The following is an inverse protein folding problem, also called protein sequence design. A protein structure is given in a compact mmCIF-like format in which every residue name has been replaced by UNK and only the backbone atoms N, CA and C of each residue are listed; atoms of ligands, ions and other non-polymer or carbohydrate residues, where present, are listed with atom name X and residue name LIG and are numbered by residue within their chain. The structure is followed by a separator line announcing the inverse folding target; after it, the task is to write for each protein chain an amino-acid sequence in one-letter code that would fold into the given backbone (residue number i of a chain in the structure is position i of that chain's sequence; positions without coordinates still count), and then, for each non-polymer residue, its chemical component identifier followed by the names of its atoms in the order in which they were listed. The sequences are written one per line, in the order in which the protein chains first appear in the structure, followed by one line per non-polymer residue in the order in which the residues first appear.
data_IF_972612474543
#
_entry.id   IF_972612474543
#
_cell.length_a   1.000
_cell.length_b   1.000
_cell.length_c   1.000
_cell.angle_alpha   90.00
_cell.angle_beta   90.00
_cell.angle_gamma   90.00
#
_symmetry.space_group_name_H-M   'P 1'
#
loop_
_entity.id
_entity.type
_entity.pdbx_description
1 polymer ?
#
# COMPACT_ATOMS: atom_id res chain seq x y z
N UNK A 1 -1.62 26.38 -12.13
CA UNK A 1 -2.58 25.23 -11.04
C UNK A 1 -2.78 25.79 -10.30
N UNK A 2 -4.10 26.37 -10.12
CA UNK A 2 -4.44 26.62 -8.11
C UNK A 2 -4.06 25.73 -7.60
N UNK A 3 -3.47 25.96 -6.59
CA UNK A 3 -3.39 25.04 -5.22
C UNK A 3 -4.86 25.57 -4.67
N UNK A 4 -5.81 24.07 -4.67
CA UNK A 4 -6.76 24.38 -3.89
C UNK A 4 -6.33 24.25 -2.81
N UNK A 5 -6.77 25.06 -1.51
CA UNK A 5 -6.44 25.20 -0.30
C UNK A 5 -7.73 23.73 0.31
N UNK A 6 -7.14 22.70 0.97
CA UNK A 6 -8.14 21.64 1.53
C UNK A 6 -8.17 22.00 2.55
N UNK A 7 -9.78 21.95 2.72
CA UNK A 7 -10.30 22.76 4.07
C UNK A 7 -11.78 21.01 5.01
N UNK A 8 -10.81 21.05 6.43
CA UNK A 8 -12.32 20.39 6.77
C UNK A 8 -13.25 20.89 7.54
N UNK A 9 -14.52 20.51 7.45
CA UNK A 9 -16.00 20.93 7.96
C UNK A 9 -16.27 22.61 7.57
N UNK A 10 -15.30 23.02 5.99
CA UNK A 10 -15.92 24.00 5.52
C UNK A 10 -14.87 25.66 6.56
N UNK A 11 -14.18 24.94 7.93
CA UNK A 11 -13.73 26.09 8.42
C UNK A 11 -11.91 25.69 9.04
N UNK A 12 -12.12 24.71 9.18
CA UNK A 12 -9.91 24.28 9.36
C UNK A 12 -9.35 24.14 7.92
N UNK A 13 -8.40 24.90 7.55
CA UNK A 13 -7.58 24.56 6.79
C UNK A 13 -6.56 23.46 7.19
N UNK A 14 -6.22 22.74 5.79
CA UNK A 14 -5.27 21.68 6.24
C UNK A 14 -3.64 22.20 6.09
N UNK A 15 -2.69 22.01 7.31
CA UNK A 15 -1.69 22.63 7.56
C UNK A 15 -0.40 21.31 6.84
N UNK A 16 -1.11 20.06 7.50
CA UNK A 16 -0.13 19.01 6.87
C UNK A 16 -1.07 17.75 7.51
N UNK A 17 -0.24 16.86 6.45
CA UNK A 17 -0.99 15.72 6.58
C UNK A 17 -0.16 14.28 6.52
N UNK A 18 -0.51 13.46 6.94
CA UNK A 18 0.28 12.09 6.53
C UNK A 18 -0.68 10.89 6.48
N UNK A 19 0.04 10.23 5.72
CA UNK A 19 -0.91 8.65 5.33
C UNK A 19 -0.14 7.60 6.17
N UNK A 20 -0.66 6.73 6.64
CA UNK A 20 0.19 5.80 7.98
C UNK A 20 -0.65 4.43 7.62
N UNK A 21 -0.72 3.65 7.00
CA UNK A 21 -1.79 2.53 6.77
C UNK A 21 -2.99 2.87 5.75
N UNK A 22 -3.99 2.47 6.57
CA UNK A 22 -5.64 3.22 5.91
C UNK A 22 -5.82 4.08 6.56
N UNK A 23 -5.00 4.86 7.03
CA UNK A 23 -5.52 6.02 7.48
C UNK A 23 -4.55 7.56 7.29
N UNK A 24 -5.34 8.87 7.10
CA UNK A 24 -4.88 9.73 6.92
C UNK A 24 -5.03 10.86 8.28
N UNK A 25 -3.52 11.03 8.79
CA UNK A 25 -3.63 11.57 10.04
C UNK A 25 -3.58 13.31 9.30
N UNK A 26 -4.74 14.36 10.10
CA UNK A 26 -4.51 15.80 9.24
C UNK A 26 -4.15 16.66 10.82
N UNK A 27 -3.27 17.79 10.43
CA UNK A 27 -3.38 18.71 11.35
C UNK A 27 -3.69 19.91 10.98
N UNK A 28 -4.37 20.76 11.23
CA UNK A 28 -5.53 21.72 10.69
C UNK A 28 -5.34 23.02 11.50
N UNK A 29 -5.46 24.15 10.79
CA UNK A 29 -5.88 25.73 11.43
C UNK A 29 -7.10 25.89 11.12
N UNK A 30 -7.73 27.02 12.06
CA UNK A 30 -8.83 27.46 11.82
C UNK A 30 -8.70 28.89 10.49
N UNK A 31 -9.62 29.01 9.64
CA UNK A 31 -9.14 30.20 9.23
C UNK A 31 -9.37 31.34 9.62
N UNK A 32 -10.18 31.40 10.92
CA UNK A 32 -10.53 32.66 11.64
C UNK A 32 -9.34 32.86 12.70
N UNK A 33 -8.15 33.69 12.52
CA UNK A 33 -7.33 33.91 13.93
C UNK A 33 -7.79 33.91 15.41
N UNK A 34 -9.15 34.38 15.32
CA UNK A 34 -9.51 35.08 16.52
C UNK A 34 -10.84 33.84 16.52
N UNK A 35 -10.75 32.40 16.12
CA UNK A 35 -10.77 31.37 16.85
C UNK A 35 -10.81 31.22 18.05
N UNK A 36 -11.42 30.67 18.94
CA UNK A 36 -11.41 29.98 20.41
C UNK A 36 -10.49 28.73 20.81
N UNK A 37 -10.36 28.27 19.67
CA UNK A 37 -9.55 26.95 19.47
C UNK A 37 -9.24 26.70 17.98
N UNK A 38 -8.26 27.17 17.85
CA UNK A 38 -7.73 27.15 16.39
C UNK A 38 -7.11 26.75 16.00
N UNK A 39 -7.01 25.55 16.23
CA UNK A 39 -6.26 24.38 15.88
C UNK A 39 -7.12 23.06 15.77
N UNK A 40 -7.07 22.45 15.05
CA UNK A 40 -7.68 20.83 15.14
C UNK A 40 -6.42 20.08 14.80
N UNK A 41 -6.54 18.89 14.78
CA UNK A 41 -6.13 17.44 14.56
C UNK A 41 -7.16 16.47 14.84
N UNK A 42 -6.91 15.49 13.90
CA UNK A 42 -7.85 14.42 13.00
C UNK A 42 -7.18 13.52 12.52
N UNK A 43 -8.23 11.95 12.41
CA UNK A 43 -7.73 11.17 11.52
C UNK A 43 -8.64 11.19 10.83
N UNK A 44 -8.61 10.56 8.96
CA UNK A 44 -9.34 10.27 8.08
C UNK A 44 -9.58 9.15 7.46
N UNK A 45 -10.39 8.22 7.30
CA UNK A 45 -10.49 6.97 6.34
C UNK A 45 -11.51 7.53 5.62
N UNK A 46 -11.10 7.00 4.02
CA UNK A 46 -11.65 7.19 2.73
C UNK A 46 -12.26 5.85 2.25
N UNK A 47 -13.61 5.55 2.25
CA UNK A 47 -14.10 3.76 1.64
C UNK A 47 -14.69 3.81 0.21
N UNK A 48 -13.97 4.90 -0.31
CA UNK A 48 -14.55 5.44 -1.92
C UNK A 48 -15.13 6.03 -2.32
N UNK A 49 -16.12 6.40 -1.07
CA UNK A 49 -17.42 7.32 -1.76
C UNK A 49 -17.73 8.01 -0.50
N UNK A 50 -16.61 7.92 0.08
CA UNK A 50 -17.20 9.00 1.50
C UNK A 50 -15.46 9.08 2.70
N UNK A 51 -15.49 10.51 3.48
CA UNK A 51 -13.89 10.25 3.85
C UNK A 51 -14.94 10.31 5.12
N UNK A 52 -14.43 9.56 6.47
CA UNK A 52 -15.05 9.38 7.49
C UNK A 52 -13.84 10.27 8.47
N UNK A 53 -14.05 11.37 9.47
CA UNK A 53 -12.95 11.77 10.31
C UNK A 53 -13.44 11.26 11.86
N UNK A 54 -12.27 11.09 12.06
CA UNK A 54 -12.57 10.19 13.88
C UNK A 54 -10.91 10.90 14.68
N UNK A 55 -11.12 10.93 16.16
CA UNK A 55 -10.08 11.48 16.96
C UNK A 55 -9.67 12.50 17.02
N UNK A 56 -10.75 13.47 16.28
CA UNK A 56 -10.88 14.93 16.37
C UNK A 56 -10.74 15.69 17.72
N UNK A 57 -9.62 16.47 17.85
CA UNK A 57 -9.01 17.43 19.14
C UNK A 57 -8.82 18.63 18.43
N UNK A 58 -9.66 19.92 19.04
CA UNK A 58 -9.44 20.98 19.30
C UNK A 58 -8.57 21.57 19.72
N UNK A 59 -8.26 22.31 20.11
CA UNK A 59 -7.03 23.14 21.05
C UNK A 59 -6.84 24.62 20.44
N UNK A 60 -6.59 25.30 21.70
CA UNK A 60 -5.61 26.82 21.95
C UNK A 60 -4.55 26.94 22.07
N UNK A 61 -4.20 25.16 22.32
CA UNK A 61 -2.30 25.34 22.51
C UNK A 61 -1.80 24.49 21.22
N UNK A 62 -1.11 25.06 20.72
CA UNK A 62 -0.51 24.71 19.36
C UNK A 62 0.73 23.54 19.66
N UNK A 63 1.22 23.41 20.41
CA UNK A 63 2.40 22.61 21.36
C UNK A 63 1.86 21.33 21.68
N UNK A 64 0.79 21.54 22.98
CA UNK A 64 0.06 20.36 23.13
C UNK A 64 -0.85 19.68 22.45
N UNK A 65 -1.43 20.19 21.32
CA UNK A 65 -2.12 19.05 20.22
C UNK A 65 -1.13 18.61 19.22
N UNK A 66 0.02 19.75 19.15
CA UNK A 66 0.80 19.03 18.26
C UNK A 66 1.39 18.17 18.58
N UNK A 67 2.07 17.97 20.02
CA UNK A 67 2.43 16.31 20.84
C UNK A 67 1.40 15.30 20.40
N UNK A 68 0.06 16.04 20.84
CA UNK A 68 -1.28 14.65 20.50
C UNK A 68 -0.95 14.26 19.22
N UNK A 69 -0.59 14.78 18.25
CA UNK A 69 -0.67 14.62 17.16
C UNK A 69 0.70 13.11 16.49
N UNK A 70 1.64 13.77 17.24
CA UNK A 70 3.12 13.15 16.94
C UNK A 70 3.04 12.36 17.58
N UNK A 71 1.99 11.56 18.78
CA UNK A 71 1.80 10.61 19.54
C UNK A 71 1.04 9.74 18.68
N UNK A 72 0.26 9.99 17.88
CA UNK A 72 -0.76 9.33 17.34
C UNK A 72 -0.30 8.58 16.01
N UNK A 73 0.56 9.84 15.42
CA UNK A 73 1.47 8.85 14.25
C UNK A 73 2.34 8.26 14.77
N UNK A 74 3.27 8.25 15.93
CA UNK A 74 3.98 7.30 16.71
C UNK A 74 3.52 5.76 16.69
N UNK A 75 2.45 6.18 17.32
CA UNK A 75 1.35 4.74 17.76
C UNK A 75 0.61 3.76 16.25
N UNK A 76 0.20 4.65 15.36
CA UNK A 76 0.06 3.91 14.30
C UNK A 76 1.22 3.56 13.67
N UNK A 77 2.64 3.72 13.37
CA UNK A 77 3.97 3.17 12.87
C UNK A 77 4.20 2.31 13.83
N UNK A 78 4.24 2.16 14.71
CA UNK A 78 4.49 1.10 16.01
C UNK A 78 3.07 -0.38 15.44
N UNK A 79 2.29 0.34 15.07
CA UNK A 79 0.73 -0.72 14.99
C UNK A 79 1.27 -1.37 13.47
N UNK A 80 1.50 -0.83 12.59
CA UNK A 80 1.99 -1.17 11.48
C UNK A 80 3.32 -2.17 11.57
N UNK A 81 4.28 -1.64 12.39
CA UNK A 81 5.22 -3.03 12.42
C UNK A 81 5.02 -4.01 13.31
N UNK A 82 3.79 -3.82 14.18
CA UNK A 82 3.44 -5.23 14.56
C UNK A 82 2.71 -6.07 13.71
N UNK A 83 1.85 -5.09 12.88
CA UNK A 83 1.27 -6.01 11.62
C UNK A 83 2.23 -6.38 10.74
N UNK A 84 3.49 -6.06 10.64
CA UNK A 84 4.01 -6.73 9.68
C UNK A 84 4.58 -8.27 10.22
N UNK A 85 5.06 -7.63 11.39
CA UNK A 85 6.17 -8.99 12.04
C UNK A 85 5.30 -10.03 12.81
N UNK A 86 3.61 -9.82 12.88
CA UNK A 86 2.48 -10.92 12.85
C UNK A 86 2.39 -11.97 11.89
N UNK A 87 3.03 -11.18 10.62
CA UNK A 87 2.97 -11.74 9.28
C UNK A 87 3.68 -12.50 8.61
N UNK A 88 5.20 -12.08 9.74
CA UNK A 88 6.32 -12.66 9.34
C UNK A 88 7.18 -11.84 8.00
N UNK A 89 7.00 -10.56 8.11
CA UNK A 89 7.34 -9.77 7.35
C UNK A 89 8.92 -8.66 7.93
N UNK A 90 10.21 -9.65 8.67
CA UNK A 90 10.83 -9.54 9.09
C UNK A 90 11.99 -8.74 8.36
N UNK A 91 11.85 -9.36 7.38
CA UNK A 91 13.24 -8.76 6.34
C UNK A 91 12.04 -7.83 5.24
N UNK A 92 12.13 -6.35 5.38
CA UNK A 92 11.66 -5.86 4.44
C UNK A 92 12.40 -5.25 3.25
N UNK A 93 13.39 -5.70 2.63
CA UNK A 93 14.10 -5.66 1.41
C UNK A 93 13.41 -6.24 0.25
N UNK A 94 13.54 -5.84 -0.83
CA UNK A 94 13.27 -6.34 -2.19
C UNK A 94 14.46 -7.60 -2.42
N UNK A 95 13.48 -8.52 -3.09
CA UNK A 95 14.38 -9.50 -3.57
C UNK A 95 14.81 -8.98 -4.64
N UNK A 96 16.68 -9.13 -5.10
CA UNK A 96 17.29 -9.14 -6.15
C UNK A 96 16.84 -9.88 -7.28
N UNK A 97 17.40 -8.94 -8.39
CA UNK A 97 17.56 -10.50 -9.87
C UNK A 97 18.54 -11.38 -9.46
N UNK A 98 19.27 -11.36 -9.09
CA UNK A 98 20.41 -12.86 -8.15
C UNK A 98 19.39 -13.61 -7.85
N UNK A 99 18.55 -13.28 -6.77
CA UNK A 99 17.86 -14.03 -5.34
C UNK A 99 17.06 -14.94 -6.74
N UNK A 100 16.22 -14.49 -7.86
CA UNK A 100 15.14 -15.05 -8.68
C UNK A 100 15.44 -16.05 -9.74
N UNK A 101 14.65 -16.61 -10.30
CA UNK A 101 14.99 -17.34 -11.51
C UNK A 101 14.57 -16.38 -12.80
N UNK A 102 15.62 -16.35 -14.03
CA UNK A 102 15.14 -15.68 -14.93
C UNK A 102 13.95 -15.46 -15.60
N UNK A 103 13.69 -14.65 -16.03
CA UNK A 103 12.64 -14.30 -17.06
C UNK A 103 13.17 -13.51 -18.21
N UNK A 104 12.34 -13.79 -19.24
CA UNK A 104 12.36 -13.62 -20.67
C UNK A 104 10.97 -13.43 -21.15
N UNK A 105 10.94 -12.52 -22.42
CA UNK A 105 9.63 -12.73 -23.50
C UNK A 105 9.42 -13.91 -24.15
N UNK A 106 9.75 -14.73 -23.96
CA UNK A 106 9.80 -16.34 -24.78
C UNK A 106 8.95 -17.52 -23.51
N UNK A 107 9.06 -16.91 -22.46
CA UNK A 107 8.31 -17.59 -21.48
C UNK A 107 6.75 -17.50 -21.13
N UNK A 108 6.36 -18.70 -20.75
CA UNK A 108 4.98 -18.32 -20.15
C UNK A 108 5.31 -17.92 -18.64
N UNK A 109 4.79 -17.32 -18.01
CA UNK A 109 4.78 -16.93 -16.79
C UNK A 109 3.35 -16.95 -16.09
N UNK A 110 2.13 -17.48 -16.68
CA UNK A 110 0.31 -17.55 -16.37
C UNK A 110 0.61 -18.65 -15.23
N UNK A 111 0.23 -18.47 -13.93
CA UNK A 111 0.14 -19.49 -12.65
C UNK A 111 2.20 -19.38 -11.79
N UNK A 112 2.42 -18.25 -12.02
CA UNK A 112 3.86 -18.16 -11.51
C UNK A 112 3.81 -17.14 -10.76
N UNK A 113 4.44 -17.02 -9.73
CA UNK A 113 4.95 -15.80 -8.56
C UNK A 113 6.24 -15.52 -9.21
N UNK A 114 5.88 -14.19 -9.57
CA UNK A 114 6.69 -13.11 -9.65
C UNK A 114 6.91 -11.44 -8.90
N UNK A 115 8.48 -11.21 -9.31
CA UNK A 115 8.88 -9.81 -8.65
C UNK A 115 8.93 -8.89 -9.28
N UNK A 116 8.69 -7.58 -8.86
CA UNK A 116 8.44 -6.21 -9.77
C UNK A 116 9.85 -5.54 -9.53
N UNK A 117 10.64 -4.71 -10.42
CA UNK A 117 11.53 -4.21 -9.92
C UNK A 117 11.24 -3.15 -8.91
N UNK A 118 11.94 -3.15 -8.02
CA UNK A 118 11.77 -1.73 -7.03
C UNK A 118 11.71 -0.17 -7.48
N UNK A 119 12.35 -0.42 -8.89
CA UNK A 119 12.07 1.09 -9.50
C UNK A 119 10.38 1.35 -10.12
N UNK A 120 9.42 0.29 -10.34
CA UNK A 120 8.31 0.28 -10.37
C UNK A 120 7.51 0.17 -8.96
N UNK A 121 8.07 0.59 -7.76
CA UNK A 121 7.07 0.41 -6.70
C UNK A 121 6.67 1.99 -6.66
N UNK A 122 5.78 1.89 -5.71
CA UNK A 122 5.49 3.58 -5.75
C UNK A 122 6.03 3.71 -4.48
N UNK A 123 6.59 5.21 -4.58
CA UNK A 123 7.33 6.07 -2.96
C UNK A 123 6.75 5.31 -1.80
N UNK A 124 7.53 4.68 -0.78
CA UNK A 124 7.12 4.14 0.39
C UNK A 124 7.00 2.50 0.38
N UNK A 125 6.80 2.11 -1.11
CA UNK A 125 6.40 0.39 -0.95
C UNK A 125 7.37 0.03 -1.33
N UNK A 126 8.54 0.05 -1.42
CA UNK A 126 9.94 -0.32 -1.75
C UNK A 126 10.53 -1.60 -0.81
N UNK A 127 9.20 -2.65 -0.47
CA UNK A 127 9.84 -3.49 0.51
C UNK A 127 8.95 -5.24 0.08
N UNK A 128 9.40 -6.19 -0.02
CA UNK A 128 9.44 -7.65 -0.29
C UNK A 128 7.39 -7.36 -0.81
N UNK A 129 6.94 -6.85 0.90
CA UNK A 129 5.09 -7.52 0.81
C UNK A 129 4.45 -6.63 -0.91
N UNK A 130 4.96 -5.43 -1.17
CA UNK A 130 4.46 -5.06 -2.69
C UNK A 130 5.32 -5.43 -3.42
N UNK A 131 6.18 -6.20 -3.92
CA UNK A 131 7.09 -6.81 -4.82
C UNK A 131 6.68 -7.93 -5.42
N UNK A 132 5.56 -8.46 -4.58
CA UNK A 132 5.32 -10.14 -4.75
C UNK A 132 3.75 -10.33 -5.54
N UNK A 133 3.67 -10.72 -7.03
CA UNK A 133 2.39 -11.05 -7.16
C UNK A 133 2.85 -12.34 -8.11
N UNK A 134 0.70 -12.71 -8.01
CA UNK A 134 0.74 -14.36 -8.22
C UNK A 134 -0.18 -13.77 -9.49
N UNK A 135 0.59 -14.38 -11.03
CA UNK A 135 -0.09 -14.11 -12.02
C UNK A 135 -1.37 -14.84 -12.66
N UNK A 136 -2.50 -14.14 -13.51
CA UNK A 136 -3.89 -15.19 -13.92
C UNK A 136 -3.65 -15.05 -15.67
N UNK A 137 -3.79 -13.89 -15.94
CA UNK A 137 -4.19 -13.18 -17.30
C UNK A 137 -3.29 -12.47 -18.00
N UNK A 138 -3.74 -12.35 -18.70
CA UNK A 138 -3.40 -10.89 -19.66
C UNK A 138 -2.53 -11.05 -20.84
N UNK A 139 -2.03 -10.46 -21.79
CA UNK A 139 -1.56 -10.70 -22.96
C UNK A 139 0.31 -10.52 -22.24
N UNK A 140 0.94 -10.21 -21.57
CA UNK A 140 2.11 -10.08 -21.22
C UNK A 140 2.15 -11.43 -20.42
N UNK A 141 1.60 -12.09 -19.82
CA UNK A 141 2.16 -13.17 -19.55
C UNK A 141 2.49 -14.62 -20.19
N UNK A 142 1.99 -14.56 -21.80
CA UNK A 142 2.21 -15.56 -22.73
C UNK A 142 3.56 -14.95 -23.43
N UNK A 143 4.29 -15.99 -24.27
CA UNK A 143 5.35 -15.85 -24.52
C UNK A 143 4.96 -15.16 -26.00
N UNK A 144 5.79 -14.02 -26.08
CA UNK A 144 5.84 -13.32 -27.43
C UNK A 144 4.47 -12.68 -27.84
N UNK A 145 3.72 -11.96 -26.78
CA UNK A 145 2.70 -11.33 -27.15
C UNK A 145 3.08 -9.99 -27.39
N UNK A 146 2.23 -9.36 -28.23
CA UNK A 146 1.97 -7.94 -28.68
C UNK A 146 1.79 -7.23 -27.47
N UNK A 147 1.17 -7.40 -26.32
CA UNK A 147 0.56 -6.63 -25.16
C UNK A 147 1.69 -7.02 -23.88
N UNK A 148 1.64 -6.03 -23.15
CA UNK A 148 3.11 -6.38 -21.94
C UNK A 148 2.17 -6.44 -20.76
N UNK A 149 0.52 -6.06 -20.25
CA UNK A 149 -0.38 -5.97 -19.40
C UNK A 149 -0.76 -7.78 -18.84
N UNK A 150 -0.65 -7.91 -17.62
CA UNK A 150 -0.34 -8.80 -17.11
C UNK A 150 -1.42 -8.83 -16.07
N UNK A 151 -2.41 -9.35 -15.31
CA UNK A 151 -3.53 -9.20 -13.98
C UNK A 151 -2.79 -10.47 -13.12
N UNK A 152 -2.66 -9.87 -11.98
CA UNK A 152 -2.43 -11.04 -10.99
C UNK A 152 -2.80 -10.82 -9.91
N UNK A 153 -2.51 -11.17 -8.36
CA UNK A 153 -3.17 -10.75 -7.27
C UNK A 153 -1.65 -10.79 -6.61
N UNK A 154 -1.49 -9.34 -5.86
CA UNK A 154 -0.32 -8.80 -4.73
C UNK A 154 -0.66 -9.57 -3.87
N UNK A 155 0.92 -10.15 -3.43
CA UNK A 155 0.37 -11.38 -2.32
C UNK A 155 0.30 -10.70 -0.92
N UNK A 156 0.76 -9.74 -0.96
CA UNK A 156 0.35 -8.70 0.73
C UNK A 156 -0.87 -8.52 0.38
N UNK A 157 -1.47 -7.85 -0.27
CA UNK A 157 -2.91 -7.17 -0.27
C UNK A 157 -3.66 -8.13 -0.42
N UNK A 158 -3.73 -9.12 -1.40
CA UNK A 158 -4.76 -9.86 -1.72
C UNK A 158 -5.56 -9.48 -2.94
N UNK A 159 -5.27 -8.11 -3.49
CA UNK A 159 -5.45 -7.44 -4.82
C UNK A 159 -5.66 -7.86 -5.78
N UNK A 160 -6.31 -8.14 -6.65
CA UNK A 160 -5.67 -7.89 -8.24
C UNK A 160 -5.90 -6.71 -8.40
N UNK A 161 -4.58 -6.55 -9.34
CA UNK A 161 -3.88 -5.63 -9.66
C UNK A 161 -3.09 -6.05 -11.11
N UNK A 162 -3.26 -4.73 -12.04
CA UNK A 162 -2.67 -4.83 -13.58
C UNK A 162 -1.15 -4.23 -13.04
N UNK A 163 0.28 -5.23 -13.60
CA UNK A 163 1.44 -4.81 -13.79
C UNK A 163 1.63 -4.99 -15.31
N UNK A 164 2.93 -4.43 -15.69
CA UNK A 164 3.37 -4.79 -17.07
C UNK A 164 4.67 -5.73 -17.26
N UNK A 165 4.69 -6.51 -18.18
CA UNK A 165 5.29 -7.40 -18.72
C UNK A 165 7.05 -7.00 -18.18
N UNK A 166 6.95 -5.83 -18.70
CA UNK A 166 8.81 -5.06 -18.43
C UNK A 166 9.21 -4.86 -16.81
N UNK A 167 7.82 -4.86 -15.86
CA UNK A 167 8.46 -4.97 -14.27
C UNK A 167 8.87 -5.72 -13.87
N UNK A 168 8.52 -6.80 -14.81
CA UNK A 168 8.73 -8.32 -13.67
C UNK A 168 10.55 -8.46 -14.26
N UNK A 169 10.97 -8.66 -12.79
CA UNK A 169 12.82 -9.03 -12.55
C UNK A 169 13.09 -10.39 -12.65
N UNK A 170 11.75 -11.06 -12.47
CA UNK A 170 12.21 -12.45 -12.37
C UNK A 170 11.22 -13.49 -11.63
N UNK A 171 11.12 -14.79 -11.88
CA UNK A 171 10.15 -15.51 -11.25
C UNK A 171 10.60 -16.14 -9.54
N UNK A 172 9.88 -15.73 -8.45
CA UNK A 172 10.20 -16.35 -7.30
C UNK A 172 10.40 -17.59 -7.05
N UNK A 173 11.90 -18.43 -6.83
CA UNK A 173 11.64 -19.49 -6.39
C UNK A 173 10.73 -20.05 -4.67
N UNK A 174 10.39 -21.12 -5.26
CA UNK A 174 9.58 -21.43 -3.54
C UNK A 174 10.40 -21.51 -2.03
N UNK A 175 11.53 -21.66 -2.12
CA UNK A 175 12.12 -21.43 -1.13
C UNK A 175 12.23 -20.08 -0.94
N UNK A 176 12.32 -18.91 -1.58
CA UNK A 176 12.57 -17.68 -1.42
C UNK A 176 10.96 -16.94 -0.98
N UNK A 177 10.01 -17.67 -0.90
CA UNK A 177 8.73 -16.84 -0.95
C UNK A 177 8.21 -17.11 0.49
N UNK A 178 8.57 -15.65 1.21
CA UNK A 178 7.62 -15.22 2.29
C UNK A 178 6.53 -16.43 2.75
N UNK A 179 6.25 -16.73 3.78
CA UNK A 179 5.35 -17.19 4.71
C UNK A 179 4.05 -16.61 4.53
N UNK A 180 3.83 -15.32 4.77
CA UNK A 180 2.64 -14.36 3.94
C UNK A 180 2.32 -14.79 2.62
N UNK A 181 3.28 -14.76 1.73
CA UNK A 181 2.91 -15.01 0.45
C UNK A 181 2.18 -16.49 -0.09
N UNK A 182 2.96 -17.37 0.69
CA UNK A 182 2.61 -18.59 0.73
C UNK A 182 0.54 -18.76 0.77
N UNK A 183 0.51 -18.58 2.26
CA UNK A 183 -0.49 -18.48 2.68
C UNK A 183 -1.80 -17.66 1.56
N UNK A 184 -1.50 -16.55 0.86
CA UNK A 184 -2.21 -15.66 0.71
C UNK A 184 -2.02 -16.58 -0.89
N UNK A 185 -1.44 -17.18 -1.30
CA UNK A 185 -1.39 -17.62 -2.52
C UNK A 185 -2.49 -19.28 -2.38
N UNK A 186 -2.00 -19.68 -1.31
CA UNK A 186 -3.00 -20.75 -1.20
C UNK A 186 -4.47 -20.35 -1.09
N UNK A 187 -4.87 -19.52 -0.09
CA UNK A 187 -6.33 -18.84 -0.53
C UNK A 187 -6.54 -18.91 -1.81
N UNK A 188 -6.05 -18.10 -2.52
CA UNK A 188 -6.37 -17.18 -3.75
C UNK A 188 -6.70 -18.83 -4.93
N UNK A 189 -5.72 -19.91 -4.54
CA UNK A 189 -6.25 -21.32 -5.41
C UNK A 189 -7.49 -21.74 -5.07
N UNK A 190 -7.54 -21.86 -3.64
CA UNK A 190 -8.69 -22.38 -3.05
C UNK A 190 -9.96 -21.60 -3.57
N UNK A 191 -10.18 -20.17 -3.09
CA UNK A 191 -11.14 -19.71 -3.83
C UNK A 191 -11.36 -20.03 -5.50
N UNK A 192 -10.46 -20.16 -6.32
CA UNK A 192 -10.72 -20.48 -7.33
C UNK A 192 -11.07 -21.95 -7.82
N UNK A 193 -10.52 -22.76 -6.81
CA UNK A 193 -11.27 -24.18 -7.16
C UNK A 193 -13.21 -23.98 -6.83
N UNK A 194 -13.01 -23.46 -6.14
CA UNK A 194 -14.96 -23.10 -5.71
C UNK A 194 -15.60 -22.75 -6.53
N UNK A 195 -14.91 -21.36 -7.32
CA UNK A 195 -15.34 -20.72 -8.68
C UNK A 195 -15.78 -21.62 -9.66
N UNK A 196 -15.21 -22.69 -10.17
CA UNK A 196 -14.61 -23.39 -11.19
C UNK A 196 -15.56 -25.04 -10.67
N UNK A 197 -16.65 -25.01 -10.01
CA UNK A 197 -17.24 -25.88 -9.86
C UNK A 197 -18.86 -25.56 -9.26
#
# INVERSE_FOLDING_TARGET
MKNEIEMIADEYIVVSSMEIGDYRYIFARHKDENERYPYMKCRAKANGFLTYYDKSIVSDDYIELMRLHIQDLTEAVEQLDKDRKAIGLEDIRCLKSDELLPVDYKMNIKGKVVAIDERYLYDGRTDIAHQLYYLQSGNGVYPESRGNGCFGYNLYTGKKERIERYEIIGIVPEEKMPEFAKRTLEKIKEEKEKEDR
#
